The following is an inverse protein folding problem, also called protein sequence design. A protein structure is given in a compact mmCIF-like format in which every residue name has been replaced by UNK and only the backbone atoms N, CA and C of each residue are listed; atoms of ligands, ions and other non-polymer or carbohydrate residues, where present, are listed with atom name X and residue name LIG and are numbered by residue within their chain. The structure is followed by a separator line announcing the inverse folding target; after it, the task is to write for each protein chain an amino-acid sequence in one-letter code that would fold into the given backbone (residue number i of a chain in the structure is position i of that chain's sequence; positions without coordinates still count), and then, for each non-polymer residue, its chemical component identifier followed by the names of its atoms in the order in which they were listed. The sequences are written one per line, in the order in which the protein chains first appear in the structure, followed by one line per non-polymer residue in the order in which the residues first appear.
data_IF_005625670782
#
_entry.id   IF_005625670782
#
_cell.length_a   1.000
_cell.length_b   1.000
_cell.length_c   1.000
_cell.angle_alpha   90.00
_cell.angle_beta   90.00
_cell.angle_gamma   90.00
#
_symmetry.space_group_name_H-M   'P 1'
#
loop_
_entity.id
_entity.type
_entity.pdbx_description
1 polymer ?
#
# COMPACT_ATOMS: atom_id res chain seq x y z
N UNK A 1 -2.83 -20.46 18.38
CA UNK A 1 -4.68 -20.11 18.75
C UNK A 1 -4.42 -21.24 19.76
N UNK A 2 -4.70 -22.48 19.34
CA UNK A 2 -4.97 -24.05 20.19
C UNK A 2 -3.54 -24.20 21.22
N UNK A 3 -2.28 -23.53 20.56
CA UNK A 3 -1.27 -23.57 21.98
C UNK A 3 -1.22 -22.90 23.11
N UNK A 4 -2.00 -21.92 22.77
CA UNK A 4 -1.85 -20.50 23.63
C UNK A 4 -3.22 -21.09 24.99
N UNK A 5 -4.05 -21.49 23.97
CA UNK A 5 -5.46 -21.56 24.58
C UNK A 5 -5.37 -22.67 25.53
N UNK A 6 -4.50 -23.92 25.46
CA UNK A 6 -4.09 -25.05 26.21
C UNK A 6 -2.73 -24.60 27.06
N UNK A 7 -2.13 -24.04 26.83
CA UNK A 7 -1.42 -23.56 28.14
C UNK A 7 -2.14 -22.92 29.31
N UNK A 8 -2.94 -21.92 28.82
CA UNK A 8 -3.86 -20.77 29.60
C UNK A 8 -4.66 -22.23 30.23
N UNK A 9 -5.34 -22.77 29.96
CA UNK A 9 -6.56 -23.77 30.45
C UNK A 9 -5.78 -25.07 31.23
N UNK A 10 -4.48 -25.37 30.76
CA UNK A 10 -3.61 -25.96 31.93
C UNK A 10 -2.98 -25.39 32.87
N UNK A 11 -3.00 -24.26 32.87
CA UNK A 11 -2.04 -22.98 34.54
C UNK A 11 -3.70 -23.16 35.31
N UNK A 12 -4.81 -22.70 34.50
CA UNK A 12 -6.00 -22.78 35.43
C UNK A 12 -6.51 -23.75 36.18
N UNK A 13 -6.38 -25.23 36.01
CA UNK A 13 -6.24 -26.67 36.31
C UNK A 13 -5.36 -26.60 37.60
N UNK A 14 -4.13 -26.49 37.44
CA UNK A 14 -3.02 -26.25 38.94
C UNK A 14 -2.93 -25.08 39.73
N UNK A 15 -3.58 -24.04 38.88
CA UNK A 15 -3.80 -22.88 39.78
C UNK A 15 -4.80 -23.41 41.19
N UNK A 16 -5.67 -24.53 40.95
CA UNK A 16 -6.83 -24.46 41.94
C UNK A 16 -6.58 -25.30 42.97
N UNK A 17 -5.13 -25.96 42.85
CA UNK A 17 -4.82 -27.09 44.04
C UNK A 17 -3.75 -25.56 44.83
N UNK A 18 -4.09 -24.69 44.32
CA UNK A 18 -2.71 -24.02 45.27
C UNK A 18 -3.18 -22.48 45.58
N UNK A 19 -4.23 -22.20 46.23
CA UNK A 19 -5.03 -21.07 46.37
C UNK A 19 -4.54 -20.38 47.80
N UNK A 20 -3.67 -21.10 48.33
CA UNK A 20 -3.05 -20.78 49.72
C UNK A 20 -1.71 -19.77 49.69
N UNK A 21 -0.86 -19.77 48.64
CA UNK A 21 -0.05 -19.44 48.41
C UNK A 21 0.78 -18.46 47.39
N UNK A 22 -0.39 -17.85 46.84
CA UNK A 22 -0.30 -16.46 46.21
C UNK A 22 0.41 -17.09 44.48
N UNK A 23 1.14 -18.09 44.47
CA UNK A 23 1.59 -18.31 43.43
C UNK A 23 0.78 -18.37 42.26
N UNK A 24 -0.77 -18.85 42.39
CA UNK A 24 -1.69 -18.30 41.06
C UNK A 24 -1.56 -17.31 40.26
N UNK A 25 -0.92 -15.85 41.38
CA UNK A 25 -1.21 -14.42 40.41
C UNK A 25 0.25 -14.69 39.74
N UNK A 26 0.98 -15.67 39.21
CA UNK A 26 2.05 -15.62 38.57
C UNK A 26 1.38 -15.67 37.03
N UNK A 27 1.06 -16.93 37.06
CA UNK A 27 0.09 -17.43 35.46
C UNK A 27 -0.58 -16.35 35.56
N UNK A 28 -1.17 -15.27 36.28
CA UNK A 28 -2.25 -14.73 36.03
C UNK A 28 -1.46 -13.09 35.54
N UNK A 29 -0.53 -12.79 36.18
CA UNK A 29 0.31 -11.49 36.13
C UNK A 29 0.82 -11.86 34.35
N UNK A 30 1.33 -12.99 34.05
CA UNK A 30 2.17 -13.80 32.79
C UNK A 30 1.15 -14.03 31.60
N UNK A 31 -0.27 -14.08 32.24
CA UNK A 31 -0.95 -13.98 31.14
C UNK A 31 -1.73 -12.35 30.55
N UNK A 32 -2.13 -11.66 31.73
CA UNK A 32 -1.81 -10.21 31.70
C UNK A 32 -0.93 -9.57 31.10
N UNK A 33 0.65 -9.45 31.36
CA UNK A 33 1.57 -8.89 30.34
C UNK A 33 1.76 -9.89 28.83
N UNK A 34 1.44 -10.87 28.77
CA UNK A 34 0.85 -11.45 27.81
C UNK A 34 -0.29 -10.84 26.87
N UNK A 35 -1.48 -10.47 27.47
CA UNK A 35 -2.29 -10.22 26.63
C UNK A 35 -1.94 -8.47 26.57
N UNK A 36 -1.31 -7.56 27.49
CA UNK A 36 -0.81 -6.25 27.65
C UNK A 36 0.15 -5.94 26.44
N UNK A 37 1.05 -7.01 26.22
CA UNK A 37 2.36 -6.81 25.55
C UNK A 37 1.94 -7.91 24.17
N UNK A 38 0.52 -8.49 23.24
CA UNK A 38 0.21 -9.22 22.47
C UNK A 38 0.48 -8.67 21.24
N UNK A 39 1.00 -7.42 21.05
CA UNK A 39 1.09 -7.09 19.46
C UNK A 39 2.57 -6.61 19.82
N UNK A 40 3.52 -6.84 21.11
CA UNK A 40 4.75 -6.96 20.48
C UNK A 40 5.35 -8.69 20.44
N UNK A 41 4.38 -9.87 20.58
CA UNK A 41 4.81 -11.13 20.36
C UNK A 41 3.96 -11.53 19.15
N UNK A 42 2.81 -10.56 18.69
CA UNK A 42 2.34 -10.75 17.15
C UNK A 42 2.95 -10.63 15.86
N UNK A 43 3.49 -11.53 15.13
CA UNK A 43 4.41 -11.19 13.68
C UNK A 43 4.12 -10.19 13.00
N UNK A 44 2.36 -10.58 12.88
CA UNK A 44 1.88 -9.61 11.63
C UNK A 44 0.87 -8.21 12.85
N UNK A 45 1.68 -7.90 13.94
CA UNK A 45 1.37 -6.98 14.45
C UNK A 45 1.99 -5.29 13.67
N UNK A 46 1.31 -4.63 13.63
CA UNK A 46 1.05 -3.55 13.20
C UNK A 46 2.74 -2.41 13.69
N UNK A 47 3.48 -1.54 12.75
CA UNK A 47 4.60 -0.90 13.06
C UNK A 47 4.35 -0.07 14.21
N UNK A 48 4.85 0.72 14.71
CA UNK A 48 4.90 1.25 16.28
C UNK A 48 4.88 2.97 15.42
N UNK A 49 4.60 3.57 15.82
CA UNK A 49 4.34 4.91 15.83
C UNK A 49 5.41 5.68 16.14
N UNK A 50 6.41 6.05 15.97
CA UNK A 50 7.65 6.25 16.68
C UNK A 50 7.41 7.91 17.22
N UNK A 51 7.21 8.17 18.59
CA UNK A 51 6.96 9.16 19.32
C UNK A 51 7.85 10.17 18.84
N UNK A 52 9.37 9.71 19.34
CA UNK A 52 10.57 10.62 19.12
C UNK A 52 11.18 10.32 18.12
N UNK A 53 11.45 11.88 17.24
CA UNK A 53 12.06 11.61 16.15
C UNK A 53 13.75 12.34 16.03
N UNK A 54 14.57 11.58 16.14
CA UNK A 54 16.08 11.95 15.71
C UNK A 54 15.65 13.29 14.61
N UNK A 55 16.68 14.43 14.89
CA UNK A 55 17.12 15.44 14.32
C UNK A 55 17.44 15.27 13.20
N UNK A 56 18.49 13.92 12.63
CA UNK A 56 19.26 13.50 11.65
C UNK A 56 18.61 12.28 11.12
N UNK A 57 18.83 11.59 9.68
CA UNK A 57 18.66 10.21 9.36
C UNK A 57 19.42 10.15 8.39
N UNK A 58 19.86 8.94 7.91
CA UNK A 58 20.61 8.52 6.76
C UNK A 58 19.61 8.88 6.00
N UNK A 59 18.46 8.37 5.69
CA UNK A 59 17.59 8.79 4.80
C UNK A 59 16.26 8.88 5.29
N UNK A 60 15.73 9.57 5.02
CA UNK A 60 14.12 10.10 4.35
C UNK A 60 13.15 9.76 3.73
N UNK A 61 12.61 9.15 3.76
CA UNK A 61 11.22 8.77 2.58
C UNK A 61 9.97 9.33 3.53
N UNK A 62 9.40 9.82 2.17
CA UNK A 62 7.80 10.32 2.54
C UNK A 62 7.34 10.29 1.21
N UNK A 63 5.90 9.20 2.14
CA UNK A 63 4.90 8.75 1.79
C UNK A 63 5.57 7.01 1.97
N UNK A 64 4.51 6.30 2.75
CA UNK A 64 4.26 5.23 3.34
C UNK A 64 3.61 4.61 2.20
N UNK A 65 3.44 4.48 1.34
CA UNK A 65 2.41 4.25 0.30
C UNK A 65 3.39 2.85 -0.27
N UNK A 66 3.06 2.26 -1.33
CA UNK A 66 3.45 1.11 -1.88
C UNK A 66 4.75 1.11 -2.39
N UNK A 67 5.25 2.12 -2.75
CA UNK A 67 6.98 2.00 -3.12
C UNK A 67 7.68 2.31 -2.04
N UNK A 68 7.16 3.20 -1.36
CA UNK A 68 8.02 3.65 0.08
C UNK A 68 7.93 3.26 1.74
N UNK A 69 7.45 1.79 1.29
CA UNK A 69 6.97 0.99 2.00
C UNK A 69 7.97 -0.37 1.98
N UNK A 70 8.64 -0.38 0.82
CA UNK A 70 9.36 -1.13 0.08
C UNK A 70 11.03 -0.52 0.43
N UNK A 71 10.91 0.46 -0.18
CA UNK A 71 11.72 1.26 -0.07
C UNK A 71 12.86 1.74 1.48
N UNK A 72 11.85 1.88 2.64
CA UNK A 72 12.25 2.10 4.15
C UNK A 72 12.73 0.47 4.48
N UNK A 73 11.74 -0.41 4.20
CA UNK A 73 12.37 -1.89 4.58
C UNK A 73 13.44 -2.00 3.92
N UNK A 74 13.87 -1.79 2.29
CA UNK A 74 15.20 -2.66 2.09
C UNK A 74 16.06 -1.36 2.37
N UNK A 75 16.00 -0.37 2.62
CA UNK A 75 16.78 0.53 3.15
C UNK A 75 17.40 0.29 4.78
N UNK A 76 16.45 -0.40 5.69
CA UNK A 76 16.39 -0.79 6.53
C UNK A 76 17.36 -1.73 6.86
N UNK A 77 17.35 -2.80 6.06
CA UNK A 77 18.20 -4.01 6.16
C UNK A 77 19.67 -3.74 6.56
N UNK A 78 20.49 -2.36 6.35
CA UNK A 78 21.66 -2.27 6.62
C UNK A 78 21.72 -1.89 8.37
N UNK A 79 21.80 -2.01 9.15
CA UNK A 79 21.77 -1.73 10.67
C UNK A 79 22.72 -0.77 10.92
N UNK A 80 23.36 -0.21 10.82
CA UNK A 80 23.85 1.40 10.59
C UNK A 80 23.24 2.52 9.71
N UNK A 81 22.82 2.47 8.74
CA UNK A 81 21.71 3.38 8.50
C UNK A 81 20.50 3.54 9.11
N UNK A 82 20.84 5.10 9.80
CA UNK A 82 19.07 5.26 10.23
C UNK A 82 18.33 5.71 9.50
N UNK A 83 16.79 5.61 9.07
CA UNK A 83 15.97 5.47 8.03
C UNK A 83 14.01 6.23 8.84
N UNK A 84 14.17 7.33 8.37
CA UNK A 84 12.52 7.82 8.64
C UNK A 84 11.81 7.76 7.64
N UNK A 85 10.65 7.23 8.03
CA UNK A 85 9.15 6.85 7.09
C UNK A 85 8.01 7.91 7.43
N UNK A 86 8.16 8.77 6.97
CA UNK A 86 7.16 10.05 7.18
C UNK A 86 5.69 9.47 5.95
N UNK A 87 4.52 9.21 7.04
CA UNK A 87 3.46 8.90 6.28
C UNK A 87 2.10 9.79 7.21
N UNK A 88 1.47 10.89 6.22
CA UNK A 88 0.28 11.87 6.58
C UNK A 88 -0.87 10.71 7.12
N UNK A 89 -1.24 9.86 6.76
CA UNK A 89 -2.43 9.26 7.38
C UNK A 89 -2.22 8.23 8.45
N UNK A 90 -3.27 7.85 8.72
CA UNK A 90 -2.86 6.60 10.57
C UNK A 90 -2.45 5.41 9.96
N UNK A 91 -2.64 4.23 10.51
CA UNK A 91 -2.37 2.89 10.34
C UNK A 91 -3.77 2.22 10.07
N UNK A 92 -3.56 1.36 9.19
CA UNK A 92 -4.55 0.32 9.22
C UNK A 92 -5.47 -0.34 9.78
N UNK A 93 -6.97 -0.72 9.50
CA UNK A 93 -7.49 -1.78 10.70
C UNK A 93 -8.15 -2.29 10.06
N UNK A 94 -8.90 -2.95 10.65
CA UNK A 94 -9.50 -4.59 10.42
C UNK A 94 -11.07 -4.43 9.41
N UNK A 95 -11.54 -3.06 9.13
CA UNK A 95 -12.07 -2.81 7.95
C UNK A 95 -11.42 -2.92 6.13
N UNK A 96 -10.04 -2.24 6.47
CA UNK A 96 -9.11 -2.28 5.22
C UNK A 96 -8.55 -3.51 4.81
N UNK A 97 -8.84 -4.78 6.23
CA UNK A 97 -8.52 -6.18 5.74
C UNK A 97 -9.51 -7.16 4.93
N UNK A 98 -10.49 -6.82 5.00
CA UNK A 98 -11.76 -7.16 3.99
C UNK A 98 -12.09 -7.16 2.84
N UNK A 99 -11.31 -7.75 2.02
CA UNK A 99 -11.20 -7.60 0.49
C UNK A 99 -12.63 -6.88 -0.38
N UNK A 100 -13.51 -7.89 -0.02
CA UNK A 100 -15.08 -6.96 -0.08
C UNK A 100 -15.43 -5.82 -0.13
N UNK A 101 -14.59 -5.05 1.42
CA UNK A 101 -15.13 -3.78 2.04
C UNK A 101 -14.31 -2.68 1.00
N UNK A 102 -13.46 -3.33 -0.08
CA UNK A 102 -12.37 -2.19 -0.64
C UNK A 102 -13.32 -0.78 -1.22
N UNK A 103 -14.35 -0.68 -2.06
CA UNK A 103 -15.21 0.17 -2.50
C UNK A 103 -15.62 0.79 -1.33
N UNK A 104 -15.85 0.85 -0.03
CA UNK A 104 -16.38 1.56 1.03
C UNK A 104 -14.99 2.37 1.48
N UNK A 105 -14.10 1.97 1.11
CA UNK A 105 -12.90 2.67 1.89
C UNK A 105 -12.39 4.04 0.62
N UNK A 106 -13.10 4.36 -0.20
CA UNK A 106 -13.10 5.53 -0.82
C UNK A 106 -13.99 6.74 -0.10
N UNK A 107 -13.67 7.94 -0.36
CA UNK A 107 -13.96 8.64 0.52
C UNK A 107 -14.48 8.87 1.74
N UNK A 108 -13.85 7.66 2.48
CA UNK A 108 -13.41 7.70 3.78
C UNK A 108 -11.99 9.15 4.34
N UNK A 109 -12.12 8.44 5.68
CA UNK A 109 -10.65 9.42 6.51
C UNK A 109 -9.54 9.01 5.54
N UNK A 110 -9.52 7.71 5.49
CA UNK A 110 -7.99 6.84 4.76
C UNK A 110 -7.94 7.51 3.29
N UNK A 111 -9.06 8.05 2.72
CA UNK A 111 -9.20 8.63 1.29
C UNK A 111 -8.50 10.04 1.18
N UNK A 112 -7.89 10.44 0.57
CA UNK A 112 -7.26 11.96 0.41
C UNK A 112 -8.41 12.41 -0.97
N UNK A 113 -9.53 11.71 -0.47
CA UNK A 113 -10.39 12.35 -1.88
C UNK A 113 -10.61 13.32 -2.60
N UNK A 114 -9.63 13.34 -3.65
CA UNK A 114 -8.74 14.20 -4.93
C UNK A 114 -10.09 14.07 -5.25
N UNK A 115 -10.50 15.19 -6.51
CA UNK A 115 -11.43 15.54 -7.71
C UNK A 115 -10.80 15.96 -8.81
N UNK A 116 -10.42 15.46 -10.04
CA UNK A 116 -10.41 16.35 -11.62
C UNK A 116 -10.88 17.57 -11.64
N UNK A 117 -10.11 18.77 -12.17
CA UNK A 117 -11.11 19.54 -12.87
C UNK A 117 -12.02 19.03 -13.84
N UNK A 118 -13.21 20.14 -13.91
CA UNK A 118 -14.21 19.67 -14.58
C UNK A 118 -13.42 19.62 -15.79
N UNK A 119 -13.87 18.55 -16.88
CA UNK A 119 -13.25 18.39 -18.31
C UNK A 119 -14.57 18.98 -19.34
N UNK A 120 -15.49 18.62 -19.12
CA UNK A 120 -16.69 18.50 -20.13
C UNK A 120 -16.65 17.10 -20.99
N UNK A 121 -16.00 16.82 -20.79
CA UNK A 121 -15.64 15.14 -21.73
C UNK A 121 -15.69 14.05 -20.95
N UNK A 122 -15.58 13.47 -19.76
CA UNK A 122 -15.25 12.51 -18.74
C UNK A 122 -16.16 13.17 -17.36
N UNK A 123 -16.58 11.69 -16.64
CA UNK A 123 -17.35 11.99 -15.50
C UNK A 123 -18.48 12.83 -15.64
N UNK A 124 -19.10 12.79 -16.69
CA UNK A 124 -20.82 14.05 -16.47
C UNK A 124 -21.62 13.45 -15.94
N UNK A 125 -21.72 12.37 -15.02
CA UNK A 125 -22.78 11.69 -14.71
C UNK A 125 -22.41 11.87 -13.11
N UNK A 126 -21.20 12.17 -13.03
CA UNK A 126 -20.80 12.93 -11.36
C UNK A 126 -20.79 14.54 -10.83
N UNK A 127 -20.76 14.18 -9.53
CA UNK A 127 -21.76 15.54 -8.92
C UNK A 127 -20.43 16.60 -9.36
N UNK A 128 -20.65 17.73 -10.01
CA UNK A 128 -19.94 18.68 -10.74
C UNK A 128 -19.11 17.96 -11.74
N UNK A 129 -19.12 17.23 -12.82
CA UNK A 129 -18.30 16.49 -13.72
C UNK A 129 -17.42 16.34 -13.63
N UNK A 130 -17.14 15.97 -12.26
CA UNK A 130 -15.56 16.03 -11.59
C UNK A 130 -15.30 14.47 -10.75
N UNK A 131 -14.07 14.06 -11.91
CA UNK A 131 -14.05 12.21 -11.56
C UNK A 131 -13.60 12.46 -9.85
N UNK A 132 -13.89 11.59 -8.87
CA UNK A 132 -13.30 11.30 -7.93
C UNK A 132 -12.05 10.76 -8.12
N UNK A 133 -11.13 10.86 -7.36
CA UNK A 133 -9.46 10.43 -7.31
C UNK A 133 -9.03 9.81 -6.08
N UNK A 134 -9.37 8.44 -5.46
CA UNK A 134 -9.39 8.14 -4.45
C UNK A 134 -7.54 8.15 -4.38
N UNK A 135 -7.27 8.71 -3.59
CA UNK A 135 -5.77 7.70 -3.09
C UNK A 135 -5.28 7.73 -1.74
N UNK A 136 -4.99 6.22 -1.36
CA UNK A 136 -4.52 6.01 0.44
C UNK A 136 -3.90 7.20 1.18
N UNK A 137 -4.78 7.73 2.06
CA UNK A 137 -3.77 8.48 3.28
C UNK A 137 -4.59 7.54 4.57
N UNK A 138 -3.22 6.43 4.37
CA UNK A 138 -3.20 5.61 5.59
C UNK A 138 -1.59 4.35 4.84
N UNK A 139 -0.93 4.74 6.24
CA UNK A 139 0.30 3.76 6.04
C UNK A 139 -0.43 2.51 5.13
N UNK A 140 0.63 2.37 4.17
CA UNK A 140 0.52 1.21 3.26
C UNK A 140 -0.02 1.84 1.87
N UNK A 141 -0.61 3.17 1.78
CA UNK A 141 -0.88 4.35 0.61
C UNK A 141 -2.32 3.56 0.01
N UNK A 142 -2.23 3.68 -0.92
CA UNK A 142 -3.65 3.06 -2.28
C UNK A 142 -3.62 1.63 -2.34
N UNK A 143 -2.12 0.79 -1.44
CA UNK A 143 -2.48 -0.42 -1.62
C UNK A 143 -3.48 -0.95 -0.55
N UNK A 144 -3.62 -0.37 0.45
CA UNK A 144 -4.79 -0.48 1.87
C UNK A 144 -6.54 -0.33 0.51
N UNK A 145 -6.91 0.51 -0.52
CA UNK A 145 -7.71 1.03 -0.82
C UNK A 145 -8.39 0.48 -1.64
N UNK A 146 -7.18 0.05 -2.89
CA UNK A 146 -7.08 -1.01 -4.09
C UNK A 146 -7.96 -2.18 -3.94
N UNK A 147 -8.56 -2.70 -5.22
CA UNK A 147 -8.91 -3.81 -5.65
C UNK A 147 -7.95 -4.93 -5.45
N UNK A 148 -6.89 -5.23 -4.86
CA UNK A 148 -5.76 -6.13 -4.73
C UNK A 148 -5.73 -6.95 -5.87
N UNK A 149 -5.66 -6.79 -6.91
CA UNK A 149 -5.55 -7.19 -8.67
C UNK A 149 -4.41 -7.38 -8.85
N UNK A 150 -3.24 -8.27 -8.89
CA UNK A 150 -1.98 -8.53 -9.25
C UNK A 150 -1.56 -8.68 -10.31
N UNK A 151 -1.28 -7.56 -10.96
CA UNK A 151 -0.94 -7.61 -12.88
C UNK A 151 0.33 -6.57 -13.40
N UNK A 152 1.08 -7.28 -13.78
CA UNK A 152 2.75 -6.85 -14.04
C UNK A 152 2.18 -6.13 -15.16
N UNK A 153 2.80 -5.23 -15.32
CA UNK A 153 3.04 -4.52 -17.14
C UNK A 153 3.42 -5.52 -18.05
N UNK A 154 3.33 -5.21 -19.50
CA UNK A 154 3.63 -5.56 -20.65
C UNK A 154 5.48 -5.81 -20.43
N UNK A 155 6.16 -6.89 -21.55
CA UNK A 155 7.41 -6.67 -21.39
C UNK A 155 7.61 -5.32 -22.36
N UNK A 156 6.96 -5.17 -23.07
CA UNK A 156 7.29 -3.59 -24.36
C UNK A 156 7.32 -2.32 -23.25
N UNK A 157 6.39 -2.33 -22.19
CA UNK A 157 6.27 -1.71 -21.95
C UNK A 157 7.50 -1.01 -21.16
N UNK A 158 8.33 -1.92 -20.16
CA UNK A 158 9.36 -1.53 -19.86
C UNK A 158 10.88 -1.61 -21.15
N UNK A 159 10.96 -2.60 -21.93
CA UNK A 159 11.45 -2.17 -22.84
C UNK A 159 11.74 -1.07 -23.57
N UNK A 160 10.30 -0.55 -24.16
CA UNK A 160 10.62 1.03 -24.06
C UNK A 160 10.87 2.22 -23.11
N UNK A 161 10.70 1.69 -21.60
CA UNK A 161 11.39 2.70 -20.62
C UNK A 161 13.03 3.12 -20.98
N UNK A 162 13.38 1.45 -21.26
CA UNK A 162 14.69 1.22 -21.39
C UNK A 162 15.12 2.30 -23.11
N UNK A 163 14.72 2.02 -23.77
CA UNK A 163 14.85 2.58 -24.96
C UNK A 163 14.75 4.05 -24.59
N UNK A 164 13.86 4.90 -24.07
CA UNK A 164 13.54 6.51 -23.94
C UNK A 164 14.89 6.98 -23.07
N UNK A 165 16.15 6.32 -22.83
CA UNK A 165 17.25 6.53 -22.15
C UNK A 165 17.13 6.34 -20.42
N UNK A 166 16.81 5.02 -20.27
CA UNK A 166 16.35 4.57 -18.67
C UNK A 166 16.98 3.22 -18.64
N UNK A 167 18.60 3.20 -18.66
CA UNK A 167 19.11 2.12 -18.39
C UNK A 167 18.98 1.25 -16.75
N UNK A 168 18.82 -0.06 -17.07
CA UNK A 168 18.13 -0.86 -15.68
C UNK A 168 17.13 -1.28 -15.41
N UNK A 169 15.68 -0.15 -16.35
CA UNK A 169 14.65 -0.45 -16.85
C UNK A 169 13.57 -1.74 -17.71
N UNK A 170 14.52 -2.11 -18.80
CA UNK A 170 13.82 -3.20 -19.60
C UNK A 170 13.66 -4.77 -18.63
N UNK A 171 12.64 -5.12 -19.38
CA UNK A 171 12.15 -5.94 -18.98
C UNK A 171 12.35 -7.04 -17.88
N UNK A 172 13.65 -7.82 -18.71
CA UNK A 172 14.29 -8.55 -18.04
C UNK A 172 15.20 -8.45 -16.58
N UNK A 173 15.64 -7.01 -16.23
CA UNK A 173 16.03 -6.42 -15.19
C UNK A 173 15.03 -6.24 -14.16
N UNK A 174 13.96 -5.77 -14.58
CA UNK A 174 12.29 -5.61 -13.64
C UNK A 174 12.13 -6.77 -13.09
N UNK A 175 11.70 -8.15 -13.92
CA UNK A 175 11.55 -9.36 -13.89
C UNK A 175 12.13 -9.78 -12.64
N UNK A 176 13.28 -9.63 -12.31
CA UNK A 176 14.23 -9.97 -11.07
C UNK A 176 13.65 -9.28 -9.89
N UNK A 177 13.50 -8.18 -9.86
CA UNK A 177 12.44 -7.54 -9.01
C UNK A 177 11.24 -7.63 -8.63
N UNK A 178 10.54 -8.31 -9.54
CA UNK A 178 9.07 -8.75 -9.60
C UNK A 178 8.75 -9.95 -9.04
N UNK A 179 9.94 -10.97 -8.86
CA UNK A 179 10.50 -11.83 -8.07
C UNK A 179 11.04 -12.06 -6.53
N UNK A 180 12.09 -11.27 -6.62
CA UNK A 180 12.50 -10.81 -5.53
C UNK A 180 11.18 -10.15 -4.60
N UNK A 181 10.11 -9.68 -4.70
CA UNK A 181 9.16 -8.87 -3.85
C UNK A 181 8.23 -10.19 -4.06
N UNK A 182 7.71 -10.80 -5.28
CA UNK A 182 6.29 -11.52 -4.67
C UNK A 182 6.94 -13.37 -4.12
N UNK A 183 5.82 -13.73 -3.55
CA UNK A 183 5.59 -14.70 -2.63
C UNK A 183 4.40 -15.51 -3.28
N UNK A 184 4.04 -15.98 -4.53
CA UNK A 184 3.19 -16.48 -5.10
C UNK A 184 2.83 -17.87 -4.33
N UNK A 185 1.49 -18.23 -4.37
CA UNK A 185 0.82 -19.48 -3.77
C UNK A 185 0.68 -20.33 -3.95
N UNK A 186 -0.12 -19.74 -5.38
CA UNK A 186 -0.25 -20.51 -6.60
C UNK A 186 0.54 -21.92 -6.58
N UNK A 187 0.34 -23.08 -6.89
CA UNK A 187 1.21 -24.13 -7.05
C UNK A 187 1.56 -24.22 -8.07
N UNK A 188 0.78 -24.24 -9.37
CA UNK A 188 0.57 -24.23 -10.44
C UNK A 188 1.33 -23.00 -11.34
N UNK A 189 2.06 -22.05 -10.66
CA UNK A 189 2.84 -20.75 -11.37
C UNK A 189 3.51 -20.82 -10.69
N UNK A 190 3.96 -21.03 -9.01
CA UNK A 190 5.39 -20.55 -8.01
C UNK A 190 6.36 -21.75 -8.51
N UNK A 191 7.37 -21.17 -8.74
CA UNK A 191 8.92 -21.32 -8.98
C UNK A 191 9.14 -21.40 -10.90
N UNK A 192 8.71 -20.99 -11.31
CA UNK A 192 8.61 -21.11 -12.82
C UNK A 192 9.56 -19.85 -12.91
N UNK A 193 10.01 -19.20 -14.16
CA UNK A 193 10.57 -18.53 -15.07
C UNK A 193 10.52 -17.33 -14.45
N UNK A 194 9.18 -16.69 -14.21
CA UNK A 194 8.22 -16.02 -14.53
C UNK A 194 7.82 -15.37 -12.55
N UNK A 195 8.03 -16.43 -12.18
CA UNK A 195 7.39 -16.04 -10.74
C UNK A 195 8.17 -16.93 -9.75
N UNK A 196 8.04 -16.31 -8.15
CA UNK A 196 8.87 -16.61 -7.02
C UNK A 196 7.70 -16.90 -5.76
N UNK A 197 8.59 -17.17 -4.90
CA UNK A 197 7.88 -18.12 -3.49
C UNK A 197 8.95 -17.25 -2.48
N UNK A 198 8.66 -16.77 -1.27
CA UNK A 198 9.57 -16.51 -0.18
C UNK A 198 9.99 -15.04 -0.31
N UNK A 199 9.17 -13.99 -0.93
CA UNK A 199 8.78 -12.63 -1.41
C UNK A 199 8.12 -12.36 0.13
N UNK A 200 8.00 -11.05 0.00
CA UNK A 200 7.18 -10.31 0.73
C UNK A 200 6.16 -10.24 0.75
N UNK A 201 5.19 -9.70 -0.58
CA UNK A 201 4.30 -9.73 -0.86
C UNK A 201 3.43 -10.69 -1.32
N UNK A 202 2.53 -11.44 -0.52
CA UNK A 202 1.39 -12.46 -0.76
C UNK A 202 0.86 -12.16 -1.81
N UNK A 203 1.17 -13.48 -3.26
CA UNK A 203 0.36 -13.10 -4.46
C UNK A 203 -0.40 -14.58 -4.15
N UNK A 204 -1.82 -14.35 -4.30
CA UNK A 204 -2.64 -15.20 -4.56
C UNK A 204 -4.13 -15.36 -5.64
N UNK A 205 -4.92 -16.53 -5.68
CA UNK A 205 -5.97 -16.36 -5.71
C UNK A 205 -6.69 -16.49 -4.82
N UNK A 206 -8.15 -15.77 -4.61
CA UNK A 206 -9.03 -15.74 -3.55
C UNK A 206 -9.20 -16.97 -3.14
N UNK A 207 -9.38 -17.59 -2.04
CA UNK A 207 -10.08 -18.70 -1.51
C UNK A 207 -11.29 -19.19 -1.82
N UNK A 208 -12.39 -17.80 -2.20
CA UNK A 208 -13.23 -18.45 -2.44
C UNK A 208 -13.72 -17.65 -4.07
N UNK A 209 -14.36 -18.31 -4.88
CA UNK A 209 -14.99 -17.67 -5.81
C UNK A 209 -16.21 -18.24 -6.24
N UNK A 210 -16.76 -17.51 -7.47
CA UNK A 210 -18.51 -17.51 -8.04
C UNK A 210 -18.47 -18.68 -8.63
N UNK A 211 -19.43 -19.38 -9.14
CA UNK A 211 -19.07 -20.18 -10.54
C UNK A 211 -18.80 -19.20 -11.80
N UNK A 212 -19.39 -17.91 -11.81
CA UNK A 212 -19.32 -16.68 -12.91
C UNK A 212 -17.68 -16.45 -12.89
N UNK A 213 -17.10 -17.06 -12.11
CA UNK A 213 -15.43 -16.90 -12.47
C UNK A 213 -14.79 -17.56 -13.84
N UNK A 214 -15.22 -19.04 -13.67
CA UNK A 214 -14.93 -19.64 -14.40
C UNK A 214 -15.57 -20.04 -15.44
N UNK A 215 -16.65 -19.42 -15.73
CA UNK A 215 -17.52 -19.05 -16.65
C UNK A 215 -17.06 -17.82 -17.62
N UNK A 216 -16.79 -17.31 -16.78
CA UNK A 216 -15.96 -15.67 -17.64
C UNK A 216 -14.16 -15.96 -18.13
N UNK A 217 -13.62 -17.07 -17.89
CA UNK A 217 -12.55 -17.54 -18.50
C UNK A 217 -13.20 -18.30 -19.61
N UNK A 218 -14.09 -19.26 -19.24
CA UNK A 218 -14.50 -20.10 -20.30
C UNK A 218 -14.83 -18.89 -21.77
N UNK A 219 -15.96 -18.18 -21.22
CA UNK A 219 -16.16 -17.53 -22.07
C UNK A 219 -14.74 -16.90 -23.31
N UNK A 220 -13.99 -16.58 -22.32
CA UNK A 220 -12.74 -16.05 -23.33
C UNK A 220 -12.13 -17.07 -24.10
N UNK A 221 -11.95 -19.06 -23.88
CA UNK A 221 -11.91 -19.45 -24.33
C UNK A 221 -12.60 -19.97 -25.77
N UNK A 222 -14.02 -19.74 -25.71
CA UNK A 222 -15.03 -19.56 -26.66
C UNK A 222 -14.36 -18.52 -27.62
N UNK A 223 -14.03 -17.30 -27.18
CA UNK A 223 -13.95 -16.30 -28.66
C UNK A 223 -12.50 -16.36 -28.90
N UNK A 224 -11.29 -17.95 -28.55
CA UNK A 224 -10.55 -18.13 -29.68
C UNK A 224 -9.21 -17.40 -28.34
N UNK A 225 -9.56 -17.14 -27.35
CA UNK A 225 -8.25 -16.70 -26.35
C UNK A 225 -7.62 -17.72 -25.82
N UNK A 226 -6.54 -18.11 -25.18
CA UNK A 226 -6.37 -19.33 -24.09
C UNK A 226 -6.80 -18.98 -22.85
N UNK A 227 -7.05 -19.70 -22.01
CA UNK A 227 -6.84 -19.57 -20.40
C UNK A 227 -5.11 -19.62 -19.88
N UNK A 228 -4.58 -18.62 -20.03
CA UNK A 228 -2.78 -18.72 -19.02
C UNK A 228 -2.36 -17.54 -18.43
N UNK A 229 -1.71 -17.76 -17.88
CA UNK A 229 -0.80 -16.72 -16.90
C UNK A 229 -0.50 -15.65 -17.75
N UNK A 230 -1.52 -14.40 -17.22
CA UNK A 230 -1.19 -13.08 -17.62
C UNK A 230 0.16 -12.27 -17.23
N UNK A 231 0.68 -13.14 -16.20
CA UNK A 231 1.98 -12.41 -15.73
C UNK A 231 3.39 -12.94 -16.23
N UNK A 232 2.72 -14.33 -17.30
CA UNK A 232 4.14 -15.11 -17.63
C UNK A 232 4.35 -14.74 -19.06
N UNK A 233 4.88 -15.93 -19.34
CA UNK A 233 5.67 -15.62 -20.87
C UNK A 233 4.67 -14.77 -21.70
N UNK A 234 2.87 -15.04 -21.93
CA UNK A 234 2.59 -14.92 -23.02
C UNK A 234 1.73 -13.92 -22.29
N UNK A 235 1.33 -12.78 -22.17
CA UNK A 235 0.37 -12.15 -21.43
C UNK A 235 -1.18 -11.98 -21.88
N UNK A 236 -1.27 -11.96 -23.40
CA UNK A 236 -3.05 -11.77 -24.00
C UNK A 236 -3.52 -13.56 -23.64
N UNK A 237 -4.93 -13.40 -22.87
CA UNK A 237 -5.54 -14.32 -22.32
C UNK A 237 -6.56 -13.76 -21.53
N UNK A 238 -7.13 -15.29 -21.02
CA UNK A 238 -8.07 -15.14 -19.73
C UNK A 238 -7.05 -15.52 -18.07
N UNK A 239 -7.40 -15.77 -17.34
CA UNK A 239 -7.30 -16.17 -16.20
C UNK A 239 -8.08 -15.72 -15.00
N UNK A 240 -8.15 -16.52 -13.82
CA UNK A 240 -8.21 -16.49 -12.29
C UNK A 240 -7.47 -15.65 -12.14
N UNK A 241 -8.26 -14.27 -11.72
CA UNK A 241 -7.13 -13.52 -11.56
C UNK A 241 -6.48 -13.15 -10.13
N UNK A 242 -5.17 -13.26 -10.06
CA UNK A 242 -4.60 -13.10 -8.50
C UNK A 242 -4.48 -11.81 -7.89
N UNK A 243 -4.83 -12.00 -6.66
CA UNK A 243 -4.78 -10.74 -5.82
C UNK A 243 -3.71 -10.46 -4.63
N UNK A 244 -2.83 -9.38 -4.23
CA UNK A 244 -2.29 -9.25 -2.89
C UNK A 244 -2.64 -9.90 -1.95
N UNK A 245 -2.93 -11.13 -1.32
CA UNK A 245 -4.02 -11.70 -0.73
C UNK A 245 -3.28 -12.21 0.61
N UNK A 246 -3.02 -12.19 1.42
CA UNK A 246 -2.44 -13.63 2.39
C UNK A 246 -3.93 -13.92 3.58
N UNK A 247 -3.46 -15.37 3.54
CA UNK A 247 -4.82 -15.96 4.31
C UNK A 247 -5.92 -15.12 4.12
N UNK A 248 -6.63 -15.22 3.16
CA UNK A 248 -8.13 -14.07 3.05
C UNK A 248 -8.06 -12.78 3.24
N UNK A 249 -7.47 -12.48 3.97
CA UNK A 249 -6.71 -10.76 3.61
C UNK A 249 -6.22 -10.13 2.93
N UNK A 250 -6.72 -8.90 2.72
CA UNK A 250 -5.49 -7.27 2.16
C UNK A 250 -4.00 -7.73 2.33
N UNK A 251 -2.93 -8.26 1.21
CA UNK A 251 -1.41 -7.99 1.76
C UNK A 251 -1.50 -6.57 1.20
N UNK A 252 -1.58 -5.58 1.99
CA UNK A 252 -1.15 -4.52 1.60
C UNK A 252 0.44 -4.25 1.53
N UNK A 253 1.60 -2.95 1.11
CA UNK A 253 2.90 -2.60 1.39
C UNK A 253 3.25 -2.64 2.72
N UNK A 254 2.21 -2.21 3.45
CA UNK A 254 2.45 -1.96 5.18
C UNK A 254 2.66 -3.26 5.53
N UNK A 255 1.92 -4.24 5.21
CA UNK A 255 1.84 -5.76 5.84
C UNK A 255 2.94 -6.79 5.15
N UNK A 256 3.06 -6.30 3.97
CA UNK A 256 4.23 -7.23 2.79
C UNK A 256 5.43 -6.51 3.92
N UNK A 257 5.71 -4.73 3.43
CA UNK A 257 6.94 -4.49 3.99
C UNK A 257 7.32 -4.20 5.42
N UNK A 258 6.56 -3.25 6.15
CA UNK A 258 6.88 -2.76 7.40
C UNK A 258 6.49 -3.51 8.29
N UNK A 259 5.49 -4.54 8.78
CA UNK A 259 5.00 -5.42 9.44
C UNK A 259 6.54 -6.56 10.00
N UNK A 260 6.83 -6.93 9.13
CA UNK A 260 8.25 -7.96 9.16
C UNK A 260 9.60 -7.13 9.46
N UNK A 261 9.76 -5.68 8.97
CA UNK A 261 10.44 -4.75 9.76
C UNK A 261 10.29 -3.73 11.11
N UNK A 262 9.15 -4.04 11.67
CA UNK A 262 8.55 -3.29 12.48
C UNK A 262 9.42 -3.25 14.25
N UNK A 263 10.24 -4.29 14.34
CA UNK A 263 11.00 -4.38 15.47
C UNK A 263 12.49 -3.94 15.33
N UNK A 264 12.55 -3.45 13.76
CA UNK A 264 14.08 -3.00 13.33
C UNK A 264 14.28 -1.45 14.37
N UNK A 265 15.48 -1.07 14.96
CA UNK A 265 15.59 -0.32 16.01
C UNK A 265 16.16 1.15 15.04
N UNK A 266 16.57 0.54 13.93
CA UNK A 266 16.93 1.48 12.82
C UNK A 266 15.93 2.13 12.21
N UNK A 267 14.74 2.02 11.85
CA UNK A 267 13.61 2.39 11.02
C UNK A 267 12.47 3.42 12.17
N UNK A 268 12.59 4.28 11.97
CA UNK A 268 11.69 5.22 12.64
C UNK A 268 10.28 4.92 11.57
N UNK A 269 9.12 5.12 11.85
CA UNK A 269 7.66 5.59 11.34
C UNK A 269 6.56 6.26 11.77
N UNK A 270 6.78 7.63 11.26
CA UNK A 270 5.90 8.82 12.01
C UNK A 270 4.45 8.73 11.27
N UNK A 271 3.82 8.52 11.58
CA UNK A 271 2.42 8.35 11.28
C UNK A 271 1.41 9.80 11.59
N UNK A 272 0.65 10.07 10.77
CA UNK A 272 -0.09 11.76 10.88
C UNK A 272 0.51 12.99 10.93
N UNK A 273 1.42 12.39 10.05
CA UNK A 273 2.74 13.19 9.44
C UNK A 273 2.71 13.68 8.18
N UNK A 274 1.96 15.20 8.29
CA UNK A 274 2.03 15.63 6.90
C UNK A 274 3.76 16.83 6.12
N UNK A 275 4.30 15.96 5.33
CA UNK A 275 5.48 16.51 4.91
C UNK A 275 5.12 18.06 3.88
N UNK A 276 5.37 19.10 4.35
CA UNK A 276 4.66 19.94 3.09
C UNK A 276 5.52 20.55 2.05
N UNK A 277 7.04 20.22 2.57
CA UNK A 277 8.14 20.59 1.52
C UNK A 277 9.68 19.85 1.98
N UNK A 278 10.41 19.54 0.48
CA UNK A 278 11.65 18.90 0.49
C UNK A 278 12.18 20.78 0.70
N UNK A 279 13.74 20.63 1.78
CA UNK A 279 14.75 21.51 1.79
C UNK A 279 16.01 20.99 1.06
N UNK A 280 15.92 22.39 0.34
CA UNK A 280 16.70 22.28 -0.72
C UNK A 280 17.80 23.48 -1.08
N UNK A 281 19.18 23.66 -1.06
CA UNK A 281 20.44 24.27 -0.64
C UNK A 281 20.12 24.69 -2.24
N UNK A 282 19.35 26.52 -2.55
CA UNK A 282 19.26 27.41 -3.66
C UNK A 282 20.67 27.15 -4.36
N UNK A 283 21.30 27.40 -3.86
CA UNK A 283 22.91 27.40 -4.38
C UNK A 283 23.78 25.58 -5.21
N UNK A 284 23.46 24.64 -4.01
CA UNK A 284 24.26 23.67 -4.73
C UNK A 284 23.17 22.38 -5.16
N UNK A 285 21.79 22.98 -5.29
CA UNK A 285 20.68 22.20 -5.25
C UNK A 285 20.75 20.66 -5.14
N UNK A 286 21.63 20.41 -3.29
CA UNK A 286 21.71 19.56 -2.53
C UNK A 286 20.41 19.28 -1.47
N UNK A 287 19.21 18.41 -1.88
CA UNK A 287 17.83 18.35 -0.82
C UNK A 287 19.24 18.05 0.37
N UNK A 288 18.72 17.85 1.51
CA UNK A 288 19.18 17.93 3.31
C UNK A 288 18.44 17.59 3.88
N UNK A 289 16.63 18.09 3.69
CA UNK A 289 15.85 17.65 4.93
C UNK A 289 14.24 17.89 4.21
N UNK A 290 13.64 17.98 5.16
CA UNK A 290 12.14 17.80 5.00
C UNK A 290 11.76 18.50 6.48
N UNK A 291 10.37 19.30 5.68
CA UNK A 291 10.00 20.11 6.45
C UNK A 291 8.60 19.67 6.98
N UNK A 292 7.73 19.44 7.41
CA UNK A 292 6.34 18.89 7.96
C UNK A 292 5.44 18.88 8.92
N UNK A 293 4.82 18.86 9.32
CA UNK A 293 3.45 19.24 10.31
C UNK A 293 3.54 17.96 11.13
N UNK A 294 3.24 17.81 12.16
CA UNK A 294 2.85 16.41 13.25
C UNK A 294 2.44 17.38 14.66
N UNK A 295 1.59 16.82 14.94
CA UNK A 295 1.09 17.33 16.13
C UNK A 295 0.47 18.79 16.71
N UNK A 296 0.18 19.41 15.30
CA UNK A 296 -0.30 20.86 14.84
C UNK A 296 1.01 21.37 14.92
N UNK A 297 2.40 20.65 14.42
CA UNK A 297 3.61 22.08 14.74
C UNK A 297 3.97 21.58 14.00
N UNK A 298 4.79 22.47 13.11
CA UNK A 298 5.88 22.65 12.23
C UNK A 298 7.06 21.90 13.01
N UNK A 299 8.01 21.09 12.56
CA UNK A 299 8.97 20.21 12.38
C UNK A 299 9.83 20.37 11.34
N UNK A 300 10.79 19.61 11.35
CA UNK A 300 12.20 19.43 10.36
C UNK A 300 12.98 18.30 10.89
N UNK A 301 13.25 17.41 9.80
CA UNK A 301 14.51 16.73 9.92
C UNK A 301 15.33 16.92 8.62
N UNK A 302 16.71 16.08 9.05
CA UNK A 302 18.29 16.75 8.51
C UNK A 302 17.83 14.83 7.72
N UNK A 303 18.45 14.91 6.59
CA UNK A 303 18.93 13.65 5.83
C UNK A 303 20.56 13.71 5.35
N UNK A 304 20.90 12.97 5.83
CA UNK A 304 22.66 12.73 5.68
C UNK A 304 23.07 12.15 4.44
N UNK A 305 22.06 11.74 3.41
CA UNK A 305 22.02 11.23 2.31
C UNK A 305 21.34 11.28 1.57
N UNK A 306 20.10 11.00 1.48
CA UNK A 306 19.00 11.31 1.10
C UNK A 306 17.50 11.17 1.06
N UNK A 307 16.74 11.51 0.57
CA UNK A 307 15.21 12.15 0.96
C UNK A 307 14.80 11.42 -0.70
N UNK A 308 14.04 10.44 -0.01
CA UNK A 308 13.04 9.49 -1.25
C UNK A 308 11.95 10.30 -0.90
N UNK A 309 10.89 10.38 -2.47
CA UNK A 309 9.78 11.03 -2.34
C UNK A 309 8.85 9.90 -3.08
N UNK A 310 8.47 9.33 -2.40
CA UNK A 310 6.92 8.24 -2.43
C UNK A 310 5.63 8.80 -2.24
N UNK A 311 5.16 9.88 -2.43
CA UNK A 311 4.00 10.43 -1.50
C UNK A 311 2.84 10.10 -3.16
N UNK A 312 3.49 9.51 -3.75
CA UNK A 312 2.62 9.03 -4.50
C UNK A 312 2.60 10.22 -6.40
N UNK A 313 1.89 9.92 -7.35
CA UNK A 313 1.91 10.41 -8.68
C UNK A 313 0.81 11.74 -8.34
N UNK A 314 0.06 12.07 -7.80
CA UNK A 314 -0.58 13.08 -7.11
C UNK A 314 0.25 13.96 -6.37
N UNK A 315 0.86 13.74 -5.40
CA UNK A 315 1.31 14.52 -3.97
C UNK A 315 2.96 14.95 -4.11
N UNK A 316 3.44 13.83 -4.96
CA UNK A 316 4.63 14.24 -4.98
C UNK A 316 5.36 15.72 -6.20
N UNK A 317 4.65 15.62 -6.99
CA UNK A 317 4.91 16.84 -8.00
C UNK A 317 4.36 17.89 -7.16
N UNK A 318 3.56 17.81 -6.37
CA UNK A 318 2.71 19.21 -5.70
C UNK A 318 4.02 19.70 -4.43
N UNK A 319 3.92 18.37 -3.54
CA UNK A 319 5.57 18.45 -2.88
C UNK A 319 6.85 19.07 -3.16
N UNK A 320 7.33 18.56 -4.32
CA UNK A 320 8.09 19.05 -5.44
C UNK A 320 8.18 20.93 -5.63
N UNK A 321 6.65 20.91 -6.50
CA UNK A 321 6.58 22.52 -6.83
C UNK A 321 6.72 23.20 -5.18
N UNK A 322 5.80 22.89 -3.83
CA UNK A 322 6.08 23.33 -3.17
C UNK A 322 7.56 23.61 -2.67
N UNK A 323 8.20 23.24 -3.01
CA UNK A 323 9.40 23.13 -2.44
C UNK A 323 10.52 24.24 -3.62
N UNK A 324 9.93 24.66 -4.64
CA UNK A 324 10.79 25.44 -5.23
C UNK A 324 11.30 24.54 -6.83
N UNK A 325 10.58 23.14 -6.71
CA UNK A 325 11.48 22.62 -8.31
C UNK A 325 9.81 21.99 -8.97
N UNK A 326 10.09 23.18 -10.18
CA UNK A 326 8.92 22.75 -11.16
C UNK A 326 8.79 23.66 -12.16
N UNK A 327 7.62 24.41 -12.61
CA UNK A 327 7.66 24.70 -13.68
C UNK A 327 7.30 26.74 -13.65
N UNK A 328 8.79 27.25 -13.75
CA UNK A 328 8.90 28.68 -13.67
C UNK A 328 7.57 29.50 -13.09
N UNK A 329 7.32 29.69 -14.44
CA UNK A 329 6.09 30.89 -14.65
C UNK A 329 4.56 30.15 -13.65
N UNK A 330 4.83 29.14 -13.17
CA UNK A 330 3.65 28.67 -12.52
C UNK A 330 3.84 28.55 -10.84
N UNK A 331 5.15 28.43 -10.35
CA UNK A 331 6.11 28.60 -9.14
C UNK A 331 5.60 30.46 -8.70
N UNK A 332 6.27 30.57 -9.88
CA UNK A 332 6.38 32.70 -9.75
C UNK A 332 5.01 33.47 -9.57
N UNK A 333 3.43 32.90 -10.30
CA UNK A 333 2.67 33.03 -10.13
C UNK A 333 1.83 33.07 -8.84
N UNK A 334 2.25 31.67 -7.84
CA UNK A 334 1.56 31.15 -6.96
C UNK A 334 3.02 31.60 -5.75
N UNK A 335 3.70 32.39 -6.12
CA UNK A 335 4.67 33.19 -4.82
C UNK A 335 5.84 32.11 -4.49
N UNK A 336 5.92 31.23 -5.22
CA UNK A 336 6.97 30.22 -4.61
C UNK A 336 8.70 30.84 -5.41
N UNK A 337 9.43 30.68 -4.68
CA UNK A 337 10.67 31.17 -5.08
C UNK A 337 11.36 29.75 -5.65
N UNK A 338 11.66 30.16 -7.07
CA UNK A 338 12.48 28.99 -8.40
C UNK A 338 13.50 28.33 -7.56
N UNK A 339 14.17 27.21 -7.19
CA UNK A 339 14.62 26.37 -7.22
C UNK A 339 15.27 25.65 -8.54
N UNK A 340 14.69 25.37 -9.15
CA UNK A 340 14.74 24.64 -10.58
C UNK A 340 13.80 24.19 -11.28
N UNK A 341 13.69 24.67 -12.25
CA UNK A 341 13.10 25.19 -13.35
C UNK A 341 12.89 23.48 -14.43
N UNK A 342 11.38 23.20 -14.12
CA UNK A 342 11.24 21.37 -14.31
C UNK A 342 9.98 21.00 -14.80
N UNK A 343 9.77 20.78 -15.93
CA UNK A 343 8.00 19.93 -16.00
C UNK A 343 7.32 19.34 -15.21
N UNK A 344 7.65 19.38 -13.62
CA UNK A 344 7.02 18.65 -12.54
C UNK A 344 5.13 19.22 -12.67
N UNK A 345 4.86 17.89 -12.72
CA UNK A 345 2.98 17.90 -12.99
C UNK A 345 2.56 17.63 -14.30
N UNK A 346 3.66 17.44 -15.38
CA UNK A 346 3.07 17.09 -16.65
C UNK A 346 3.43 15.74 -17.11
N UNK A 347 2.68 15.29 -18.21
CA UNK A 347 3.10 13.95 -18.42
C UNK A 347 2.04 12.75 -17.87
N UNK A 348 1.02 13.52 -16.88
CA UNK A 348 0.11 12.72 -16.11
C UNK A 348 -0.74 11.73 -17.20
N UNK A 349 -0.63 10.38 -16.57
CA UNK A 349 -1.40 9.48 -17.65
C UNK A 349 -2.10 8.47 -16.88
N UNK A 350 -3.34 7.77 -17.04
CA UNK A 350 -4.14 7.27 -16.29
C UNK A 350 -4.56 6.37 -17.29
N UNK A 351 -5.35 5.19 -16.85
CA UNK A 351 -6.39 4.30 -17.13
C UNK A 351 -7.41 5.00 -17.52
N UNK A 352 -8.82 5.06 -18.24
CA UNK A 352 -10.23 5.36 -18.39
C UNK A 352 -10.69 4.55 -17.98
N UNK A 353 -11.12 4.19 -16.97
CA UNK A 353 -11.89 3.57 -16.63
C UNK A 353 -13.75 3.77 -16.51
N UNK A 354 -14.84 2.38 -17.60
CA UNK A 354 -16.01 2.84 -16.93
C UNK A 354 -16.12 1.80 -15.79
N UNK A 355 -17.25 2.21 -15.20
CA UNK A 355 -18.12 1.62 -13.63
C UNK A 355 -18.67 0.27 -14.44
N UNK A 356 -18.02 -0.85 -15.46
CA UNK A 356 -18.39 -2.00 -15.75
C UNK A 356 -19.65 -1.84 -16.65
N UNK A 357 -20.23 -2.61 -17.42
CA UNK A 357 -21.35 -3.47 -17.74
C UNK A 357 -21.92 -3.87 -16.85
N UNK A 358 -22.91 -3.61 -16.61
CA UNK A 358 -23.82 -4.75 -15.03
C UNK A 358 -24.74 -5.69 -16.02
N UNK A 359 -24.83 -6.38 -16.20
CA UNK A 359 -25.57 -8.02 -16.19
C UNK A 359 -26.81 -8.26 -15.17
N UNK A 360 -28.39 -8.87 -15.63
CA UNK A 360 -28.83 -9.55 -14.72
C UNK A 360 -28.26 -11.18 -14.67
N UNK A 361 -28.45 -11.73 -13.67
CA UNK A 361 -28.01 -13.03 -13.57
C UNK A 361 -29.50 -13.90 -12.81
N UNK A 362 -29.69 -14.45 -13.68
CA UNK A 362 -30.89 -15.61 -13.31
C UNK A 362 -30.38 -16.63 -11.62
N UNK A 363 -29.42 -16.84 -12.00
CA UNK A 363 -29.04 -18.01 -10.96
C UNK A 363 -28.38 -16.93 -9.87
N UNK A 364 -28.54 -17.08 -8.53
CA UNK A 364 -28.56 -16.41 -7.26
C UNK A 364 -27.06 -16.30 -6.75
N UNK A 365 -26.06 -16.57 -7.69
CA UNK A 365 -24.65 -17.12 -7.90
C UNK A 365 -23.67 -15.74 -7.81
N UNK A 366 -24.24 -14.13 -8.06
CA UNK A 366 -23.85 -12.79 -7.99
C UNK A 366 -23.69 -12.80 -6.47
N UNK A 367 -22.55 -11.75 -6.08
CA UNK A 367 -22.97 -10.75 -4.46
C UNK A 367 -23.31 -9.76 -4.91
N UNK A 368 -24.43 -9.77 -4.10
CA UNK A 368 -25.52 -8.40 -4.27
C UNK A 368 -25.65 -7.86 -3.59
N UNK A 369 -25.74 -6.37 -3.21
CA UNK A 369 -25.17 -5.51 -2.15
C UNK A 369 -26.17 -5.52 -1.22
N UNK A 370 -27.58 -5.52 -0.95
CA UNK A 370 -27.93 -5.73 0.15
C UNK A 370 -27.45 -6.92 1.09
N UNK A 371 -26.93 -8.21 0.51
CA UNK A 371 -26.10 -9.10 1.19
C UNK A 371 -25.29 -8.66 2.32
N UNK A 372 -24.39 -7.53 1.76
CA UNK A 372 -23.50 -6.92 2.55
C UNK A 372 -23.37 -5.65 3.82
N UNK A 373 -25.08 -5.13 3.53
CA UNK A 373 -24.95 -4.44 4.55
C UNK A 373 -25.34 -4.63 6.09
N UNK A 374 -24.36 -4.32 6.34
CA UNK A 374 -23.75 -3.84 7.88
C UNK A 374 -24.32 -2.11 7.73
N UNK A 375 -25.84 -1.51 8.40
CA UNK A 375 -26.26 -0.42 8.61
C UNK A 375 -24.74 0.62 8.31
N UNK A 376 -23.95 1.43 7.90
CA UNK A 376 -23.69 2.78 8.04
C UNK A 376 -23.65 3.90 6.84
N UNK A 377 -24.31 4.43 6.17
CA UNK A 377 -24.07 5.89 5.16
C UNK A 377 -24.35 5.49 3.52
N UNK A 378 -24.99 5.51 3.34
CA UNK A 378 -25.63 5.88 1.88
C UNK A 378 -24.89 6.86 1.04
N UNK A 379 -23.28 7.05 1.03
CA UNK A 379 -22.32 8.07 0.40
C UNK A 379 -21.73 7.52 -0.63
N UNK A 380 -21.53 6.24 -0.78
CA UNK A 380 -20.45 5.78 -1.82
C UNK A 380 -21.75 4.51 -2.58
N UNK A 381 -22.45 5.95 -3.80
CA UNK A 381 -23.07 5.13 -4.85
C UNK A 381 -22.47 5.40 -6.22
N UNK A 382 -21.42 4.54 -6.55
CA UNK A 382 -21.30 4.69 -8.22
C UNK A 382 -22.61 4.33 -8.96
N UNK A 383 -22.77 5.72 -9.15
CA UNK A 383 -23.78 5.81 -10.42
C UNK A 383 -22.91 6.62 -11.62
#
# INVERSE_FOLDING_TARGET
MIFALITVTTALKTGLTIVGTGIWLIPLLIAGLAYYRYDSFDPESQPTNSRQLYKEYDFIIIGGGSAGAVVANRLSEIPHWSVLLLEAGPNENEVTDVPSLAAYLQLSQMDWQYKTEPTGRACLGMKGGRCNWPRGKVLGGSSVLNYMLYVRGNRQDYDNWEKQGNPGWSYDQVLYYFKKSEDNRNPYLAGNKYHNRGGYLTVQEAPWRTPLVLAFVQSGEELGYKNRDINGEHQAGFMVAQGTIRRGSRCSSAKAFLRPARRRSNLHIALNTYVTRVLINPKTKKAYGVQFIRDGKKQMAIARREVVLSAGTISSPHILMLSGVGPQEHLQRVGIPVIHNLNVGYNLQDHVGMAGLTFIVDKPVAIIQDRLQVSISSKILFI
#
